data_IF_606775556035
#
_entry.id   IF_606775556035
#
_cell.length_a   1.000
_cell.length_b   1.000
_cell.length_c   1.000
_cell.angle_alpha   90.00
_cell.angle_beta   90.00
_cell.angle_gamma   90.00
#
_symmetry.space_group_name_H-M   'P 1'
#
loop_
_entity.id
_entity.type
_entity.pdbx_description
1 polymer ?
#
# COMPACT_ATOMS: atom_id res chain seq x y z
N UNK A 1 10.91 45.60 -5.85
CA UNK A 1 11.12 44.71 -4.54
C UNK A 1 9.82 44.63 -4.02
N UNK A 2 9.37 43.09 -3.38
CA UNK A 2 8.80 42.70 -2.07
C UNK A 2 9.13 42.47 -1.09
N UNK A 3 8.77 42.82 -0.02
CA UNK A 3 9.40 42.63 1.39
C UNK A 3 8.32 41.45 1.74
N UNK A 4 8.65 40.29 2.29
CA UNK A 4 8.24 39.22 3.04
C UNK A 4 9.00 39.15 4.41
N UNK A 5 7.90 38.76 5.12
CA UNK A 5 8.13 38.14 6.00
C UNK A 5 7.50 37.01 6.49
N UNK A 6 8.79 35.59 7.12
CA UNK A 6 8.30 34.60 7.18
C UNK A 6 7.94 34.00 8.40
N UNK A 7 6.72 33.59 8.81
CA UNK A 7 5.74 32.89 9.35
C UNK A 7 6.00 31.30 9.58
N UNK A 8 6.88 30.48 9.83
CA UNK A 8 7.05 29.36 9.73
C UNK A 8 8.04 28.36 10.68
N UNK A 9 7.46 27.76 11.56
CA UNK A 9 7.60 27.36 12.61
C UNK A 9 9.13 26.42 12.88
N UNK A 10 8.73 25.65 11.19
CA UNK A 10 9.69 24.43 10.93
C UNK A 10 11.28 25.41 10.52
N UNK A 11 12.49 25.01 11.10
CA UNK A 11 13.71 26.06 10.71
C UNK A 11 14.38 25.46 9.01
N UNK A 12 14.02 24.30 9.08
CA UNK A 12 14.32 23.22 7.89
C UNK A 12 13.22 24.02 6.78
N UNK A 13 12.18 24.02 6.74
CA UNK A 13 11.23 24.64 5.32
C UNK A 13 11.29 26.44 5.23
N UNK A 14 11.88 26.89 6.66
CA UNK A 14 12.02 28.32 6.79
C UNK A 14 13.17 28.68 5.75
N UNK A 15 14.28 28.01 6.20
CA UNK A 15 15.46 28.09 5.46
C UNK A 15 15.35 27.79 4.31
N UNK A 16 14.36 26.53 3.68
CA UNK A 16 14.17 26.29 2.27
C UNK A 16 14.08 27.52 1.50
N UNK A 17 12.56 28.18 2.18
CA UNK A 17 11.23 28.83 1.43
C UNK A 17 12.70 30.19 1.76
N UNK A 18 13.10 30.06 2.18
CA UNK A 18 14.06 32.11 2.79
C UNK A 18 15.27 31.59 1.49
N UNK A 19 15.61 30.66 0.98
CA UNK A 19 16.67 30.64 -0.03
C UNK A 19 15.86 30.41 -1.22
N UNK A 20 14.91 29.52 -1.17
CA UNK A 20 14.42 29.96 -2.71
C UNK A 20 13.56 31.03 -2.71
N UNK A 21 13.09 32.13 -1.99
CA UNK A 21 12.75 33.94 -2.08
C UNK A 21 13.40 34.71 -2.52
N UNK A 22 14.85 34.31 -1.84
CA UNK A 22 16.34 34.88 -2.02
C UNK A 22 17.00 35.15 -3.22
N UNK A 23 16.55 33.65 -3.70
CA UNK A 23 16.95 33.75 -5.25
C UNK A 23 16.78 34.90 -6.45
N UNK A 24 15.43 35.08 -6.11
CA UNK A 24 14.78 36.49 -7.17
C UNK A 24 15.52 38.09 -6.53
N UNK A 25 15.92 38.70 -7.19
CA UNK A 25 17.04 39.69 -6.83
C UNK A 25 15.73 40.53 -6.54
N UNK A 26 14.70 40.49 -6.92
CA UNK A 26 13.61 41.43 -6.80
C UNK A 26 12.55 41.14 -5.32
N UNK A 27 13.30 40.00 -4.18
CA UNK A 27 12.68 39.58 -3.05
C UNK A 27 13.57 39.58 -2.14
N UNK A 28 13.10 40.68 -0.71
CA UNK A 28 13.69 40.90 0.41
C UNK A 28 13.15 40.17 1.09
N UNK A 29 13.92 39.37 2.27
CA UNK A 29 12.96 39.15 3.85
C UNK A 29 13.48 40.04 4.39
N UNK A 30 12.85 40.44 5.32
CA UNK A 30 12.97 41.57 6.62
C UNK A 30 13.00 40.97 7.99
N UNK A 31 12.84 40.37 8.49
CA UNK A 31 12.89 39.51 9.51
C UNK A 31 12.33 38.16 9.81
N UNK A 32 12.76 37.82 11.05
CA UNK A 32 12.74 36.23 11.13
C UNK A 32 11.90 36.28 12.61
N UNK A 33 10.38 35.68 12.23
CA UNK A 33 9.23 35.30 13.76
C UNK A 33 9.51 34.24 14.21
N UNK A 34 10.03 34.25 15.58
CA UNK A 34 9.32 33.06 16.33
C UNK A 34 7.91 33.42 16.73
N UNK A 35 7.38 32.17 16.49
CA UNK A 35 5.69 31.33 16.50
C UNK A 35 6.02 31.13 17.77
N UNK A 36 5.22 32.12 18.95
CA UNK A 36 4.76 31.37 19.92
C UNK A 36 3.78 30.54 19.60
N UNK A 37 3.22 29.84 18.75
CA UNK A 37 1.71 29.30 18.28
C UNK A 37 2.80 27.64 18.06
N UNK A 38 1.60 26.75 18.81
CA UNK A 38 2.13 25.36 18.80
C UNK A 38 1.85 24.61 17.14
N UNK A 39 3.04 24.74 16.51
CA UNK A 39 3.01 23.56 14.85
C UNK A 39 2.23 22.51 15.24
N UNK A 40 1.22 21.75 14.58
CA UNK A 40 0.68 20.42 14.90
C UNK A 40 1.34 20.02 13.20
N UNK A 41 1.55 19.24 13.35
CA UNK A 41 2.53 18.12 12.19
C UNK A 41 1.14 16.78 12.01
N UNK A 42 1.07 16.55 10.77
CA UNK A 42 0.65 15.48 9.85
C UNK A 42 0.95 14.85 9.17
N UNK A 43 0.84 13.80 9.41
CA UNK A 43 1.90 12.78 8.51
C UNK A 43 0.72 11.38 8.42
N UNK A 44 0.50 10.94 7.22
CA UNK A 44 0.03 9.76 6.83
C UNK A 44 0.49 8.55 5.80
N UNK A 45 0.91 7.52 6.80
CA UNK A 45 1.36 6.16 6.06
C UNK A 45 0.53 5.62 5.35
N UNK A 46 1.11 5.53 3.79
CA UNK A 46 -0.43 5.50 2.24
C UNK A 46 0.03 3.57 2.57
N UNK A 47 0.97 2.98 2.96
CA UNK A 47 1.34 1.74 2.71
C UNK A 47 2.31 0.78 4.15
N UNK A 48 0.90 0.99 5.30
CA UNK A 48 1.07 0.64 6.41
C UNK A 48 1.30 -1.10 6.10
N UNK A 49 2.12 -2.06 6.94
CA UNK A 49 2.32 -3.68 7.35
C UNK A 49 0.61 -4.01 7.60
N UNK A 50 0.87 -5.20 7.54
CA UNK A 50 -0.47 -6.31 8.23
C UNK A 50 0.02 -5.90 9.43
N UNK A 51 -1.10 -6.26 10.38
CA UNK A 51 -1.15 -6.29 11.69
C UNK A 51 -0.24 -5.01 12.78
N UNK A 52 0.55 -5.05 13.82
CA UNK A 52 0.63 -4.03 14.51
C UNK A 52 1.99 -3.37 14.00
N UNK A 53 1.97 -2.46 13.75
CA UNK A 53 2.54 -1.17 13.55
C UNK A 53 3.40 -0.37 14.91
N UNK A 54 4.23 0.13 14.99
CA UNK A 54 4.91 1.30 15.70
C UNK A 54 5.30 2.21 14.97
N UNK A 55 5.15 3.14 15.28
CA UNK A 55 4.95 4.76 14.93
C UNK A 55 5.88 5.59 15.79
N UNK A 56 7.16 6.22 15.75
CA UNK A 56 8.12 7.14 16.53
C UNK A 56 8.89 8.02 16.25
N UNK A 57 8.19 9.24 16.83
CA UNK A 57 9.01 10.46 15.85
C UNK A 57 10.26 10.60 16.58
N UNK A 58 10.97 10.92 15.41
CA UNK A 58 12.45 11.47 16.22
C UNK A 58 12.39 12.82 15.78
N UNK A 59 12.68 13.62 16.64
CA UNK A 59 13.11 15.13 16.64
C UNK A 59 14.87 15.25 16.35
N UNK A 60 15.24 16.21 15.60
CA UNK A 60 16.60 16.59 15.85
C UNK A 60 16.31 18.05 16.63
N UNK A 61 17.19 18.64 17.66
CA UNK A 61 17.24 19.98 18.10
C UNK A 61 18.47 20.43 17.48
N UNK A 62 18.15 21.40 18.05
CA UNK A 62 19.12 22.68 16.92
C UNK A 62 20.45 22.59 17.21
N UNK A 63 21.19 21.60 18.65
CA UNK A 63 22.84 21.24 18.56
C UNK A 63 23.14 19.84 17.97
N UNK A 64 21.80 19.28 17.10
CA UNK A 64 22.15 18.15 16.22
C UNK A 64 21.35 16.74 16.91
N UNK A 65 21.33 16.96 18.52
CA UNK A 65 20.80 16.23 19.39
C UNK A 65 19.47 15.50 19.07
N UNK A 66 19.40 14.03 18.42
CA UNK A 66 18.15 13.29 18.50
C UNK A 66 17.52 13.31 20.16
N UNK A 67 16.16 13.63 19.83
CA UNK A 67 14.76 13.49 20.98
C UNK A 67 13.96 12.23 20.51
N UNK A 68 13.54 11.42 20.69
CA UNK A 68 12.72 10.13 20.10
C UNK A 68 11.17 10.94 21.30
N UNK A 69 10.38 10.28 20.54
CA UNK A 69 8.58 10.48 21.29
C UNK A 69 8.42 8.94 22.32
N UNK A 70 7.25 8.83 22.27
CA UNK A 70 6.44 7.87 22.74
C UNK A 70 6.52 7.13 21.59
N UNK A 71 6.22 5.85 21.64
CA UNK A 71 6.31 4.89 20.67
C UNK A 71 4.81 4.62 20.71
N UNK A 72 4.08 5.04 19.77
CA UNK A 72 2.63 4.84 19.57
C UNK A 72 2.54 3.20 18.07
N UNK A 73 1.11 2.80 18.62
CA UNK A 73 0.92 1.70 17.56
C UNK A 73 -0.58 1.83 17.23
N UNK A 74 -0.43 1.11 15.85
CA UNK A 74 -1.35 1.05 15.20
C UNK A 74 -1.81 -0.39 14.92
N UNK A 75 -2.68 -0.99 14.84
CA UNK A 75 -3.30 -2.34 14.73
C UNK A 75 -3.80 -2.78 13.24
N UNK A 76 -3.27 -2.55 12.48
CA UNK A 76 -4.27 -2.63 11.37
C UNK A 76 -4.44 -4.14 10.66
N UNK A 77 -5.73 -4.57 10.69
CA UNK A 77 -6.15 -5.93 9.86
C UNK A 77 -6.10 -5.38 8.26
N UNK A 78 -5.53 -5.70 7.78
CA UNK A 78 -5.43 -5.99 6.28
C UNK A 78 -5.96 -7.18 6.12
N UNK A 79 -6.91 -7.42 5.38
CA UNK A 79 -7.70 -8.74 5.19
C UNK A 79 -6.65 -9.63 4.68
N UNK A 80 -5.41 -9.95 5.15
CA UNK A 80 -4.39 -10.62 3.83
C UNK A 80 -5.13 -10.78 3.10
N UNK A 81 -3.83 -10.62 1.36
CA UNK A 81 -4.44 -10.80 0.29
C UNK A 81 -4.15 -11.95 0.03
N UNK A 82 -4.87 -13.29 0.83
CA UNK A 82 -4.54 -14.74 0.71
C UNK A 82 -5.28 -15.18 0.01
N UNK A 83 -4.87 -15.05 -1.48
CA UNK A 83 -4.72 -15.83 -2.72
C UNK A 83 -4.61 -17.33 -2.35
N UNK A 84 -5.26 -18.17 -1.93
CA UNK A 84 -5.02 -19.54 -1.76
C UNK A 84 -5.72 -20.50 -3.36
N UNK A 85 -5.22 -21.17 -3.39
CA UNK A 85 -5.65 -22.14 -4.59
C UNK A 85 -5.35 -23.44 -4.42
N UNK A 86 -5.75 -24.21 -5.06
CA UNK A 86 -5.69 -25.62 -4.56
C UNK A 86 -6.37 -27.00 -5.60
N UNK A 87 -6.05 -27.82 -5.92
CA UNK A 87 -6.86 -29.00 -6.55
C UNK A 87 -7.21 -29.96 -5.83
N UNK A 88 -8.32 -30.40 -5.91
CA UNK A 88 -8.74 -31.85 -4.94
C UNK A 88 -10.00 -32.28 -5.71
N UNK A 89 -10.03 -33.82 -5.84
CA UNK A 89 -11.24 -34.55 -6.16
C UNK A 89 -12.17 -33.76 -7.79
N UNK A 90 -11.29 -33.20 -8.58
CA UNK A 90 -11.36 -33.00 -10.06
C UNK A 90 -11.60 -31.65 -10.09
N UNK A 91 -11.27 -30.59 -8.89
CA UNK A 91 -11.47 -29.46 -8.84
C UNK A 91 -10.82 -28.42 -8.20
N UNK A 92 -10.63 -27.18 -9.02
CA UNK A 92 -10.18 -26.16 -8.82
C UNK A 92 -10.84 -25.03 -7.39
N UNK A 93 -9.91 -25.18 -6.07
CA UNK A 93 -10.59 -24.52 -4.87
C UNK A 93 -9.91 -23.34 -4.70
N UNK A 94 -10.56 -21.91 -4.56
CA UNK A 94 -9.81 -20.73 -4.56
C UNK A 94 -10.57 -20.24 -3.17
N UNK A 95 -9.89 -20.07 -2.03
CA UNK A 95 -10.17 -19.08 -0.73
C UNK A 95 -9.43 -17.64 -1.35
N UNK A 96 -9.98 -16.49 -1.08
CA UNK A 96 -9.68 -14.82 -1.21
C UNK A 96 -10.40 -13.90 -0.92
N UNK A 97 -9.72 -12.75 -0.35
CA UNK A 97 -10.30 -11.37 0.54
C UNK A 97 -10.15 -10.59 -0.94
N UNK A 98 -11.66 -9.67 -1.14
CA UNK A 98 -11.48 -8.57 -2.07
C UNK A 98 -12.30 -7.54 -1.14
N UNK A 99 -11.36 -6.28 -0.87
CA UNK A 99 -11.10 -4.95 -0.64
C UNK A 99 -12.03 -4.38 -1.07
N UNK A 100 -12.91 -4.66 -2.44
CA UNK A 100 -13.92 -3.40 -3.55
C UNK A 100 -14.75 -4.19 -3.74
N UNK A 101 -16.02 -3.21 -4.31
CA UNK A 101 -17.02 -4.04 -4.67
C UNK A 101 -16.89 -4.17 -6.03
N UNK A 102 -16.34 -5.13 -6.10
CA UNK A 102 -16.11 -6.19 -7.94
C UNK A 102 -16.99 -7.35 -7.64
N UNK A 103 -18.02 -7.09 -8.98
CA UNK A 103 -18.97 -8.09 -8.43
C UNK A 103 -18.65 -8.88 -9.30
N UNK A 104 -17.81 -8.94 -10.79
CA UNK A 104 -16.96 -10.42 -11.50
C UNK A 104 -15.52 -10.09 -10.76
N UNK A 105 -14.96 -11.60 -10.81
CA UNK A 105 -13.35 -12.01 -11.09
C UNK A 105 -13.41 -12.66 -12.31
N UNK A 106 -12.49 -12.38 -13.23
CA UNK A 106 -11.74 -13.65 -14.10
C UNK A 106 -10.37 -14.13 -13.01
N UNK A 107 -10.81 -15.35 -13.76
CA UNK A 107 -9.89 -16.65 -13.32
C UNK A 107 -9.38 -17.37 -14.98
N UNK A 108 -7.83 -17.44 -15.02
CA UNK A 108 -7.40 -17.42 -15.72
C UNK A 108 -6.52 -18.78 -15.31
N UNK A 109 -6.60 -20.16 -15.90
CA UNK A 109 -5.49 -21.24 -15.45
C UNK A 109 -4.56 -21.12 -16.92
N UNK A 110 -3.43 -21.55 -16.54
CA UNK A 110 -2.18 -21.84 -17.38
C UNK A 110 -1.43 -23.25 -17.05
N UNK A 111 -1.34 -23.59 -18.17
CA UNK A 111 -0.02 -24.82 -18.07
C UNK A 111 1.18 -24.44 -17.24
N UNK A 112 2.01 -25.86 -17.60
CA UNK A 112 3.61 -25.29 -17.44
C UNK A 112 4.47 -24.40 -17.95
N UNK A 113 3.98 -23.85 -19.45
CA UNK A 113 5.03 -23.33 -20.24
C UNK A 113 4.13 -22.16 -20.59
N UNK A 114 2.86 -21.83 -19.74
CA UNK A 114 2.16 -20.48 -19.79
C UNK A 114 1.49 -20.18 -21.02
N UNK A 115 0.87 -21.47 -21.40
CA UNK A 115 -0.10 -21.56 -22.60
C UNK A 115 -1.65 -21.41 -21.54
N UNK A 116 -2.67 -20.56 -22.14
CA UNK A 116 -3.83 -20.70 -21.39
C UNK A 116 -4.65 -21.84 -21.72
N UNK A 117 -5.05 -22.58 -20.67
CA UNK A 117 -6.17 -23.68 -20.62
C UNK A 117 -7.38 -23.72 -20.70
N UNK A 118 -7.77 -22.50 -19.78
CA UNK A 118 -9.20 -22.59 -19.36
C UNK A 118 -9.04 -20.49 -18.93
N UNK A 119 -10.04 -20.61 -18.86
CA UNK A 119 -11.05 -19.08 -18.17
C UNK A 119 -11.83 -18.76 -17.57
N UNK A 120 -12.25 -18.42 -16.80
CA UNK A 120 -13.71 -18.42 -16.26
C UNK A 120 -14.25 -16.99 -15.40
N UNK A 121 -15.32 -16.84 -15.49
CA UNK A 121 -15.84 -15.79 -15.14
C UNK A 121 -16.68 -15.80 -14.07
N UNK A 122 -16.28 -15.23 -12.41
CA UNK A 122 -17.51 -15.89 -11.59
C UNK A 122 -17.93 -14.42 -10.56
N UNK A 123 -18.98 -14.35 -10.10
CA UNK A 123 -19.53 -13.39 -9.17
C UNK A 123 -18.56 -13.33 -8.04
N UNK A 124 -18.10 -12.64 -7.32
CA UNK A 124 -17.67 -12.16 -6.36
C UNK A 124 -18.05 -11.02 -5.65
N UNK A 125 -17.85 -11.39 -4.12
CA UNK A 125 -18.27 -10.21 -2.99
C UNK A 125 -17.33 -9.36 -2.55
N UNK A 126 -17.60 -8.10 -1.97
CA UNK A 126 -16.25 -7.65 -0.59
C UNK A 126 -16.40 -8.00 0.34
N UNK A 127 -15.32 -8.62 0.89
CA UNK A 127 -14.15 -9.53 1.80
C UNK A 127 -14.44 -11.23 1.84
N UNK A 128 -14.44 -12.02 2.24
CA UNK A 128 -13.85 -13.26 1.74
C UNK A 128 -14.61 -13.98 1.12
N UNK A 129 -14.08 -14.64 -0.12
CA UNK A 129 -14.88 -15.40 -1.16
C UNK A 129 -14.06 -17.18 -0.71
N UNK A 130 -15.26 -17.93 -1.67
CA UNK A 130 -14.66 -19.22 -1.55
C UNK A 130 -15.54 -20.07 -2.95
N UNK A 131 -15.08 -19.84 -3.78
CA UNK A 131 -14.95 -20.54 -5.43
C UNK A 131 -14.58 -22.06 -5.26
N UNK A 132 -15.47 -22.64 -5.87
CA UNK A 132 -14.92 -24.14 -6.29
C UNK A 132 -15.51 -24.67 -7.76
N UNK A 133 -15.12 -25.07 -8.71
CA UNK A 133 -15.75 -25.62 -10.27
C UNK A 133 -14.97 -26.40 -10.81
N UNK A 134 -15.26 -27.49 -11.19
CA UNK A 134 -14.81 -28.50 -11.82
C UNK A 134 -14.06 -28.23 -13.27
N UNK A 135 -12.70 -28.63 -12.83
CA UNK A 135 -11.57 -28.32 -14.21
C UNK A 135 -10.80 -29.85 -14.09
N UNK A 136 -10.64 -30.28 -15.54
CA UNK A 136 -10.34 -31.62 -16.19
C UNK A 136 -8.65 -30.95 -15.96
N UNK A 137 -8.09 -30.92 -14.96
CA UNK A 137 -6.71 -30.70 -15.23
C UNK A 137 -5.51 -32.09 -15.70
N UNK A 138 -4.73 -31.98 -16.29
CA UNK A 138 -3.45 -33.08 -16.42
C UNK A 138 -2.23 -33.06 -14.85
N UNK A 139 -1.92 -34.25 -14.73
CA UNK A 139 -0.77 -34.26 -13.85
C UNK A 139 0.58 -33.08 -14.45
N UNK A 140 0.39 -32.41 -12.98
CA UNK A 140 1.53 -31.17 -13.45
C UNK A 140 1.36 -30.04 -12.39
N UNK A 141 2.22 -29.12 -13.05
CA UNK A 141 1.72 -27.61 -12.23
C UNK A 141 1.23 -26.59 -13.44
N UNK A 142 0.54 -26.12 -12.45
CA UNK A 142 -0.47 -25.20 -13.09
C UNK A 142 -0.33 -23.87 -12.57
N UNK A 143 -0.46 -23.06 -13.37
CA UNK A 143 -0.55 -21.28 -12.79
C UNK A 143 -2.11 -20.64 -12.70
N UNK A 144 -2.37 -20.62 -11.82
CA UNK A 144 -3.87 -19.73 -11.80
C UNK A 144 -3.77 -18.38 -11.68
N UNK A 145 -4.64 -17.23 -12.12
CA UNK A 145 -4.51 -15.90 -11.63
C UNK A 145 -6.31 -15.75 -11.57
N UNK A 146 -5.86 -14.83 -10.82
CA UNK A 146 -7.40 -14.13 -10.03
C UNK A 146 -7.02 -12.37 -10.56
N UNK A 147 -7.77 -11.86 -11.53
CA UNK A 147 -7.88 -10.54 -11.72
C UNK A 147 -9.77 -10.08 -11.42
N UNK A 148 -9.68 -9.09 -10.90
CA UNK A 148 -10.32 -8.09 -10.24
C UNK A 148 -10.08 -6.39 -10.38
N UNK A 149 -11.00 -5.94 -11.36
CA UNK A 149 -10.05 -4.36 -11.11
C UNK A 149 -8.35 -4.27 -11.68
N UNK A 150 -8.11 -3.77 -10.22
CA UNK A 150 -7.05 -3.17 -10.06
C UNK A 150 -6.01 -4.69 -9.17
N UNK A 151 -6.95 -5.58 -8.81
CA UNK A 151 -6.63 -6.54 -8.11
C UNK A 151 -6.21 -7.91 -9.20
N UNK A 152 -4.73 -8.66 -9.08
CA UNK A 152 -4.21 -9.39 -9.58
C UNK A 152 -3.47 -10.16 -8.55
N UNK A 153 -4.29 -11.34 -8.22
CA UNK A 153 -3.24 -12.83 -7.63
C UNK A 153 -2.80 -13.87 -8.53
N UNK A 154 -1.51 -14.61 -8.14
CA UNK A 154 -1.33 -15.69 -8.87
C UNK A 154 -1.15 -16.81 -7.45
N UNK A 155 -1.53 -17.78 -8.23
CA UNK A 155 -1.07 -18.74 -7.30
C UNK A 155 -0.28 -20.52 -8.48
N UNK A 156 0.58 -21.09 -7.86
CA UNK A 156 0.87 -22.39 -7.93
C UNK A 156 0.30 -23.54 -8.01
N UNK A 157 -0.74 -24.11 -8.24
CA UNK A 157 -0.92 -25.43 -8.02
C UNK A 157 -0.42 -27.06 -8.79
N UNK A 158 -0.43 -27.54 -7.80
CA UNK A 158 0.25 -28.92 -8.39
C UNK A 158 -0.72 -29.86 -8.38
N UNK A 159 -1.47 -30.73 -9.55
CA UNK A 159 -2.25 -32.14 -10.28
C UNK A 159 -1.58 -33.03 -9.88
N UNK A 160 -1.62 -33.97 -9.04
CA UNK A 160 -1.31 -35.72 -9.17
C UNK A 160 1.02 -35.54 -9.27
N UNK A 161 1.61 -35.91 -8.72
CA UNK A 161 2.68 -36.52 -8.48
C UNK A 161 2.86 -37.85 -8.09
#
# INVERSE_FOLDING_TARGET
>A
MINIILAEDHNIVRNGIKLLLEADEQIRVLGEGTSDKAVHYKYVDNNPFAGVNYYQLKQVDYDGKPSLSEIVSAKLSFATDVFEAYYANGAINLNFNITHQNKIAEISVFDSVGRKIASYSRNIQEGQNKLSFAAALNPGIHVITLRANNFLSTAKVSVGF
#
